data_IF_327786597957
#
_entry.id   IF_327786597957
#
_cell.length_a   1.000
_cell.length_b   1.000
_cell.length_c   1.000
_cell.angle_alpha   90.00
_cell.angle_beta   90.00
_cell.angle_gamma   90.00
#
_symmetry.space_group_name_H-M   'P 1'
#
loop_
_entity.id
_entity.type
_entity.pdbx_description
1 polymer ?
#
# COMPACT_ATOMS: atom_id res chain seq x y z
N UNK A 1 -26.26 1.41 8.62
CA UNK A 1 -25.21 1.02 7.44
C UNK A 1 -24.40 1.84 6.82
N UNK A 2 -23.17 2.11 6.95
CA UNK A 2 -22.97 3.19 5.80
C UNK A 2 -23.09 2.52 4.23
N UNK A 3 -22.80 3.18 3.05
CA UNK A 3 -23.08 2.61 1.78
C UNK A 3 -21.89 1.26 1.39
N UNK A 4 -22.05 1.21 0.47
CA UNK A 4 -21.11 -0.08 -0.11
C UNK A 4 -20.89 0.92 -1.37
N UNK A 5 -19.57 0.64 -1.95
CA UNK A 5 -19.43 1.57 -3.11
C UNK A 5 -19.61 1.26 -4.39
N UNK A 6 -20.54 2.08 -4.79
CA UNK A 6 -21.23 2.21 -5.99
C UNK A 6 -20.80 3.40 -7.31
N UNK A 7 -19.63 3.94 -7.10
CA UNK A 7 -19.51 4.52 -8.15
C UNK A 7 -17.94 4.87 -8.14
N UNK A 8 -17.07 5.75 -9.21
CA UNK A 8 -15.85 6.40 -9.02
C UNK A 8 -16.06 7.77 -8.81
N UNK A 9 -16.80 8.40 -8.03
CA UNK A 9 -16.82 9.59 -8.17
C UNK A 9 -16.33 9.85 -6.01
N UNK A 10 -14.95 10.06 -6.05
CA UNK A 10 -13.92 10.29 -5.20
C UNK A 10 -14.85 10.91 -4.26
N UNK A 11 -15.59 11.80 -3.92
CA UNK A 11 -16.10 12.86 -3.75
C UNK A 11 -17.32 11.84 -2.45
N UNK A 12 -17.99 10.77 -3.34
CA UNK A 12 -18.96 10.35 -2.25
C UNK A 12 -18.36 8.69 -1.50
N UNK A 13 -17.22 8.41 -2.23
CA UNK A 13 -16.37 7.74 -1.92
C UNK A 13 -15.65 7.83 -0.28
N UNK A 14 -15.47 9.35 0.51
CA UNK A 14 -15.42 9.54 1.69
C UNK A 14 -16.78 8.87 2.40
N UNK A 15 -17.89 8.87 2.50
CA UNK A 15 -19.19 8.59 2.83
C UNK A 15 -19.65 7.16 2.96
N UNK A 16 -18.71 6.44 2.03
CA UNK A 16 -18.92 4.89 1.93
C UNK A 16 -18.24 4.21 3.22
N UNK A 17 -18.29 2.88 3.29
CA UNK A 17 -17.62 2.27 4.45
C UNK A 17 -15.93 1.90 3.52
N UNK A 18 -14.72 2.31 4.24
CA UNK A 18 -13.74 2.37 3.91
C UNK A 18 -12.71 0.64 4.05
N UNK A 19 -11.96 0.57 3.36
CA UNK A 19 -10.60 -0.68 3.89
C UNK A 19 -10.38 -0.16 4.89
N UNK A 20 -10.23 -1.49 5.83
CA UNK A 20 -9.67 -1.29 6.78
C UNK A 20 -10.59 -0.80 7.80
N UNK A 21 -11.93 -0.62 7.65
CA UNK A 21 -12.88 0.07 8.69
C UNK A 21 -13.85 -1.08 9.59
N UNK A 22 -13.35 -1.00 10.95
CA UNK A 22 -14.74 -2.10 11.48
C UNK A 22 -15.91 -1.73 11.73
N UNK A 23 -16.82 -2.66 11.16
CA UNK A 23 -18.24 -2.54 10.43
C UNK A 23 -18.95 -2.92 11.47
N UNK A 24 -20.15 -1.92 11.70
CA UNK A 24 -20.64 -2.25 12.64
C UNK A 24 -22.06 -3.45 12.65
N UNK A 25 -22.89 -3.55 13.91
CA UNK A 25 -23.79 -4.72 13.40
C UNK A 25 -24.47 -4.55 12.52
N UNK A 26 -25.23 -3.48 11.93
CA UNK A 26 -25.94 -3.48 10.77
C UNK A 26 -25.23 -4.28 9.33
N UNK A 27 -24.24 -3.59 9.19
CA UNK A 27 -23.27 -3.68 8.13
C UNK A 27 -23.20 -6.08 8.26
N UNK A 28 -22.80 -5.64 9.73
CA UNK A 28 -22.19 -7.07 9.57
C UNK A 28 -23.46 -8.37 9.53
N UNK A 29 -24.84 -8.07 10.29
CA UNK A 29 -25.71 -8.42 9.63
C UNK A 29 -26.03 -8.56 8.12
N UNK A 30 -25.96 -7.69 7.32
CA UNK A 30 -26.58 -7.30 6.04
C UNK A 30 -24.90 -8.66 5.26
N UNK A 31 -24.04 -8.46 5.47
CA UNK A 31 -22.91 -9.49 4.57
C UNK A 31 -23.28 -10.74 5.27
N UNK A 32 -23.04 -11.34 6.32
CA UNK A 32 -23.84 -12.30 7.23
C UNK A 32 -25.04 -13.36 6.40
N UNK A 33 -26.01 -12.02 6.16
CA UNK A 33 -27.48 -12.64 5.89
C UNK A 33 -27.30 -12.97 3.66
N UNK A 34 -26.27 -12.23 2.97
CA UNK A 34 -26.15 -12.29 1.42
C UNK A 34 -24.90 -12.26 1.09
N UNK A 35 -23.87 -13.57 2.13
CA UNK A 35 -22.97 -14.02 1.67
C UNK A 35 -22.92 -15.62 0.96
N UNK A 36 -22.24 -15.76 -0.07
CA UNK A 36 -22.47 -17.10 -0.66
C UNK A 36 -21.30 -17.99 -0.24
N UNK A 37 -20.17 -17.37 0.06
CA UNK A 37 -18.57 -17.93 0.63
C UNK A 37 -18.81 -17.13 2.45
N UNK A 38 -18.82 -18.50 3.31
CA UNK A 38 -19.10 -17.81 4.28
C UNK A 38 -17.45 -19.00 5.38
N UNK A 39 -17.00 -18.25 6.11
CA UNK A 39 -16.11 -18.93 6.63
C UNK A 39 -15.68 -18.31 8.20
N UNK A 40 -15.18 -18.66 9.11
CA UNK A 40 -15.20 -18.26 10.59
C UNK A 40 -14.87 -17.26 10.69
N UNK A 41 -13.95 -16.83 9.48
CA UNK A 41 -13.34 -14.99 9.39
C UNK A 41 -13.29 -14.45 8.07
N UNK A 42 -14.22 -15.00 7.05
CA UNK A 42 -14.49 -14.36 6.04
C UNK A 42 -15.88 -14.41 5.64
N UNK A 43 -16.73 -13.37 5.62
CA UNK A 43 -18.00 -12.98 4.46
C UNK A 43 -17.77 -12.26 3.09
N UNK A 44 -18.18 -12.90 2.20
CA UNK A 44 -18.70 -12.60 0.61
C UNK A 44 -19.44 -12.17 0.46
N UNK A 45 -20.03 -10.99 0.01
CA UNK A 45 -21.57 -10.69 -0.37
C UNK A 45 -22.19 -11.65 -2.37
N UNK A 46 -22.54 -12.42 -2.14
CA UNK A 46 -22.91 -13.15 -3.69
C UNK A 46 -23.04 -12.23 -5.05
N UNK A 47 -23.29 -10.60 -4.91
CA UNK A 47 -23.06 -10.27 -5.92
C UNK A 47 -21.49 -9.75 -6.46
N UNK A 48 -21.36 -9.65 -7.46
CA UNK A 48 -20.25 -9.05 -8.02
C UNK A 48 -20.06 -7.77 -8.25
N UNK A 49 -18.93 -7.54 -7.33
CA UNK A 49 -18.87 -5.51 -7.24
C UNK A 49 -18.18 -4.98 -8.33
N UNK A 50 -17.39 -5.67 -8.50
CA UNK A 50 -16.81 -5.15 -9.75
C UNK A 50 -15.78 -6.34 -10.50
N UNK A 51 -15.38 -6.22 -11.81
CA UNK A 51 -14.49 -6.89 -12.25
C UNK A 51 -13.61 -6.58 -12.97
N UNK A 52 -12.14 -6.87 -13.10
CA UNK A 52 -10.70 -6.33 -13.29
C UNK A 52 -10.07 -7.42 -14.04
N UNK A 53 -9.88 -7.18 -15.30
CA UNK A 53 -9.70 -8.17 -16.35
C UNK A 53 -10.72 -9.42 -16.65
N UNK A 54 -10.23 -9.92 -16.06
CA UNK A 54 -11.20 -11.61 -15.95
C UNK A 54 -11.40 -12.07 -14.73
N UNK A 55 -11.03 -11.28 -13.73
CA UNK A 55 -11.16 -11.56 -12.11
C UNK A 55 -12.48 -10.22 -11.95
N UNK A 56 -13.54 -11.53 -10.84
CA UNK A 56 -14.60 -11.13 -10.24
C UNK A 56 -14.30 -10.80 -8.84
N UNK A 57 -14.76 -9.97 -8.43
CA UNK A 57 -14.25 -9.45 -6.98
C UNK A 57 -15.53 -9.17 -6.36
N UNK A 58 -15.43 -9.22 -5.18
CA UNK A 58 -16.88 -9.64 -4.12
C UNK A 58 -16.53 -8.39 -3.01
N UNK A 59 -17.56 -7.84 -2.22
CA UNK A 59 -17.75 -6.91 -1.05
C UNK A 59 -17.27 -8.32 0.12
N UNK A 60 -15.89 -7.91 0.58
CA UNK A 60 -15.85 -9.21 1.70
C UNK A 60 -15.60 -8.32 3.27
N UNK A 61 -15.75 -8.46 4.31
CA UNK A 61 -15.36 -8.73 5.50
C UNK A 61 -14.23 -9.62 5.95
N UNK A 62 -13.58 -9.47 7.04
CA UNK A 62 -12.78 -10.26 7.13
C UNK A 62 -12.42 -10.36 8.67
N UNK A 63 -11.65 -11.21 9.22
CA UNK A 63 -11.03 -11.09 10.79
C UNK A 63 -9.86 -11.59 10.70
N UNK A 64 -8.96 -10.44 10.94
CA UNK A 64 -7.82 -11.05 11.04
C UNK A 64 -6.87 -11.81 11.72
N UNK A 65 -7.41 -12.24 12.77
CA UNK A 65 -7.40 -13.26 13.55
C UNK A 65 -8.53 -13.76 14.71
N UNK A 66 -8.98 -14.46 15.25
CA UNK A 66 -10.39 -15.12 15.93
C UNK A 66 -10.50 -13.90 16.80
N UNK A 67 -9.77 -12.94 17.46
CA UNK A 67 -10.13 -12.20 18.54
C UNK A 67 -10.57 -10.69 17.79
N UNK A 68 -9.87 -10.62 16.53
CA UNK A 68 -10.34 -9.59 15.56
C UNK A 68 -11.49 -8.99 15.65
N UNK A 69 -11.99 -7.86 15.32
CA UNK A 69 -12.88 -7.07 14.83
C UNK A 69 -13.44 -7.45 13.55
N UNK A 70 -14.58 -7.48 12.97
CA UNK A 70 -14.97 -8.07 11.87
C UNK A 70 -14.23 -6.23 10.73
N UNK A 71 -13.65 -6.34 10.02
CA UNK A 71 -13.36 -5.47 9.19
C UNK A 71 -13.90 -5.48 7.49
N UNK A 72 -13.94 -4.05 6.94
CA UNK A 72 -14.40 -4.36 5.42
C UNK A 72 -12.63 -4.35 5.07
N UNK A 73 -12.55 -5.60 4.30
CA UNK A 73 -11.66 -6.07 3.29
C UNK A 73 -11.25 -5.22 1.88
N UNK A 74 -12.49 -4.81 1.19
CA UNK A 74 -12.45 -4.31 0.00
C UNK A 74 -13.44 -4.93 -1.00
N UNK A 75 -13.06 -4.97 -2.06
CA UNK A 75 -13.24 -5.91 -2.97
C UNK A 75 -12.56 -7.65 -3.87
N UNK A 76 -12.64 -8.10 -2.97
CA UNK A 76 -11.77 -9.42 -3.18
C UNK A 76 -11.91 -10.60 -3.91
N UNK A 77 -10.93 -11.37 -4.25
CA UNK A 77 -11.43 -12.51 -5.13
C UNK A 77 -12.05 -13.57 -3.89
N UNK A 78 -12.60 -14.15 -4.88
CA UNK A 78 -13.53 -15.09 -4.04
C UNK A 78 -12.83 -16.32 -3.48
N UNK A 79 -12.60 -16.69 -2.31
CA UNK A 79 -12.29 -17.06 -0.99
C UNK A 79 -10.85 -16.46 -0.30
N UNK A 80 -10.54 -15.42 -0.75
CA UNK A 80 -9.44 -14.54 -0.43
C UNK A 80 -9.24 -13.20 -0.15
N UNK A 81 -8.60 -12.13 0.89
CA UNK A 81 -9.19 -10.99 1.66
C UNK A 81 -8.60 -10.20 1.29
N UNK A 82 -7.38 -10.01 0.15
CA UNK A 82 -6.55 -8.77 -0.34
C UNK A 82 -7.55 -8.33 -1.61
N UNK A 83 -7.19 -7.14 -0.98
CA UNK A 83 -8.27 -6.40 -2.08
C UNK A 83 -7.62 -6.02 -3.15
N UNK A 84 -8.78 -6.49 -4.60
CA UNK A 84 -8.01 -6.01 -5.45
C UNK A 84 -8.79 -5.10 -6.63
N UNK A 85 -9.54 -4.33 -5.67
CA UNK A 85 -9.76 -3.04 -6.46
C UNK A 85 -9.09 -1.73 -6.25
N UNK A 86 -8.90 -1.17 -7.12
CA UNK A 86 -7.95 -0.22 -7.24
C UNK A 86 -8.32 1.09 -6.75
N UNK A 87 -9.69 1.00 -6.58
CA UNK A 87 -10.51 2.08 -6.68
C UNK A 87 -10.58 2.18 -5.12
N UNK A 88 -10.35 1.52 -4.28
CA UNK A 88 -10.98 1.20 -2.91
C UNK A 88 -9.59 1.22 -1.71
N UNK A 89 -8.32 1.13 -2.83
CA UNK A 89 -6.92 0.99 -2.35
C UNK A 89 -6.25 1.86 -1.63
N UNK A 90 -6.16 2.02 -0.49
CA UNK A 90 -5.26 2.84 0.18
C UNK A 90 -4.27 3.42 -0.65
N UNK A 91 -3.58 4.74 -0.43
CA UNK A 91 -2.41 5.16 -1.04
C UNK A 91 -1.27 4.24 0.56
N UNK A 92 -0.34 4.08 0.62
CA UNK A 92 0.98 3.82 1.26
C UNK A 92 2.41 4.24 0.51
N UNK A 93 2.76 5.06 1.00
CA UNK A 93 4.21 5.48 0.87
C UNK A 93 5.26 4.64 1.30
N UNK A 94 5.82 4.69 -0.39
CA UNK A 94 7.24 3.64 0.14
C UNK A 94 8.30 4.15 0.30
N UNK A 95 9.36 4.23 1.74
CA UNK A 95 10.24 4.23 2.03
C UNK A 95 11.67 3.69 1.65
N UNK A 96 12.37 3.97 0.70
CA UNK A 96 13.88 3.08 0.89
C UNK A 96 14.63 3.81 0.20
N UNK A 97 16.18 3.23 0.27
CA UNK A 97 17.05 3.96 -0.06
C UNK A 97 17.22 4.14 -1.53
N UNK A 98 17.71 5.96 -1.82
CA UNK A 98 17.40 5.65 -3.18
C UNK A 98 18.82 6.07 -3.75
N UNK A 99 19.56 7.13 -2.94
CA UNK A 99 21.19 7.55 -3.62
C UNK A 99 22.26 6.63 -2.97
N UNK A 100 23.07 6.41 -3.53
CA UNK A 100 23.95 5.70 -4.05
C UNK A 100 25.74 6.39 -4.00
N UNK A 101 26.66 6.02 -3.78
CA UNK A 101 27.84 6.26 -4.68
C UNK A 101 28.34 6.06 -6.01
N UNK A 102 27.96 4.56 -6.09
CA UNK A 102 28.45 3.95 -7.58
C UNK A 102 26.58 3.95 -7.98
N UNK A 103 27.35 3.46 -9.36
CA UNK A 103 25.65 3.47 -10.45
C UNK A 103 25.31 2.19 -10.32
N UNK A 104 25.86 0.96 -9.22
CA UNK A 104 25.47 -0.53 -9.25
C UNK A 104 24.94 -0.31 -8.30
N UNK A 105 25.42 0.42 -7.14
CA UNK A 105 24.84 0.56 -6.03
C UNK A 105 23.19 1.34 -5.98
N UNK A 106 23.24 2.45 -6.81
CA UNK A 106 22.24 3.24 -7.55
C UNK A 106 20.97 2.28 -8.38
N UNK A 107 22.13 1.44 -8.71
CA UNK A 107 20.79 0.30 -9.35
C UNK A 107 20.06 -0.80 -9.05
N UNK A 108 21.05 -1.40 -7.62
CA UNK A 108 20.26 -1.96 -6.79
C UNK A 108 19.44 -1.45 -5.53
N UNK A 109 19.56 -0.11 -5.42
CA UNK A 109 18.48 0.74 -4.80
C UNK A 109 17.29 0.87 -5.79
N UNK A 110 17.19 0.82 -7.06
CA UNK A 110 16.03 0.84 -7.54
C UNK A 110 15.10 0.09 -7.52
N UNK A 111 16.19 -1.40 -7.85
CA UNK A 111 15.47 -2.68 -7.67
C UNK A 111 14.36 -2.91 -6.26
N UNK A 112 15.07 -2.68 -5.38
CA UNK A 112 14.76 -2.74 -3.77
C UNK A 112 13.89 -1.76 -3.47
N UNK A 113 13.67 -0.87 -4.55
CA UNK A 113 12.88 0.51 -4.55
C UNK A 113 11.15 -0.18 -5.35
N UNK A 114 11.75 -1.05 -6.79
CA UNK A 114 10.34 -1.65 -6.87
C UNK A 114 9.95 -2.39 -6.45
N UNK A 115 11.03 -3.71 -5.77
CA UNK A 115 10.13 -4.62 -5.19
C UNK A 115 10.00 -4.53 -3.58
N UNK A 116 9.72 -3.31 -3.28
CA UNK A 116 8.83 -3.05 -2.04
C UNK A 116 7.39 -2.36 -2.39
N UNK A 117 7.88 -1.43 -3.83
CA UNK A 117 6.09 -1.06 -4.54
C UNK A 117 5.30 -2.51 -4.79
N UNK A 118 6.03 -3.56 -5.44
CA UNK A 118 5.37 -4.70 -5.81
C UNK A 118 4.51 -5.62 -4.59
N UNK A 119 5.42 -5.03 -3.23
CA UNK A 119 5.16 -5.80 -1.89
C UNK A 119 3.82 -5.38 -1.33
N UNK A 120 4.08 -3.73 -1.57
CA UNK A 120 2.44 -2.77 -1.17
C UNK A 120 1.17 -3.04 -2.11
N UNK A 121 1.35 -3.23 -3.11
CA UNK A 121 1.01 -4.06 -4.24
C UNK A 121 -0.02 -5.53 -3.43
N UNK A 122 0.94 -6.29 -3.61
CA UNK A 122 0.51 -7.58 -3.20
C UNK A 122 -0.41 -7.51 -1.88
N UNK A 123 -0.42 -6.44 -0.84
CA UNK A 123 -0.63 -6.14 0.29
C UNK A 123 -2.01 -5.53 0.18
N UNK A 124 -3.07 -5.21 -1.11
CA UNK A 124 -3.99 -4.34 -1.77
C UNK A 124 -3.70 -3.15 -1.31
N UNK A 125 -2.64 -2.59 -1.58
CA UNK A 125 -2.84 -0.74 -1.55
C UNK A 125 -1.56 -0.32 -2.73
N UNK A 126 -2.10 1.00 -2.99
CA UNK A 126 -1.54 1.42 -4.36
C UNK A 126 0.11 1.99 -3.79
N UNK A 127 1.13 2.28 -4.04
CA UNK A 127 2.64 2.50 -3.45
C UNK A 127 2.79 3.64 -4.42
N UNK A 128 2.88 4.57 -3.60
CA UNK A 128 3.61 5.88 -3.95
C UNK A 128 5.14 6.19 -3.51
N UNK A 129 6.57 5.78 -4.33
CA UNK A 129 7.20 6.15 -4.60
C UNK A 129 7.87 7.60 -5.00
N UNK A 130 7.74 8.15 -4.56
CA UNK A 130 8.52 9.85 -5.31
C UNK A 130 9.78 9.38 -5.88
N UNK A 131 10.47 9.06 -5.19
CA UNK A 131 12.44 8.94 -5.34
C UNK A 131 12.71 7.82 -6.60
N UNK A 132 11.47 7.12 -7.47
CA UNK A 132 11.44 6.15 -8.39
C UNK A 132 10.92 7.21 -9.63
N UNK A 133 10.01 7.90 -8.91
CA UNK A 133 9.29 9.19 -10.13
C UNK A 133 10.14 10.33 -10.31
N UNK A 134 10.53 11.25 -9.41
CA UNK A 134 11.03 12.38 -10.02
C UNK A 134 12.14 12.05 -9.52
N UNK A 135 12.89 11.52 -10.03
CA UNK A 135 14.32 11.20 -10.21
C UNK A 135 14.17 10.84 -11.24
N UNK A 136 13.64 10.64 -12.63
CA UNK A 136 13.32 10.71 -13.74
C UNK A 136 13.79 11.52 -14.80
N UNK A 137 12.99 12.83 -14.04
CA UNK A 137 13.21 14.07 -14.46
C UNK A 137 13.58 15.19 -13.83
N UNK A 138 14.10 14.98 -12.49
CA UNK A 138 14.90 16.01 -11.75
C UNK A 138 16.10 15.08 -11.58
N UNK A 139 16.92 16.45 -11.01
CA UNK A 139 18.78 15.94 -10.85
C UNK A 139 18.82 16.36 -9.57
N UNK A 140 19.00 15.14 -8.36
CA UNK A 140 19.93 15.22 -6.87
C UNK A 140 20.39 16.36 -7.08
N UNK A 141 21.94 16.43 -8.22
CA UNK A 141 22.70 17.12 -8.07
C UNK A 141 22.27 18.54 -7.84
N UNK A 142 21.36 19.12 -8.23
CA UNK A 142 20.49 20.08 -8.52
C UNK A 142 20.17 20.91 -7.75
N UNK A 143 20.35 21.40 -6.56
CA UNK A 143 19.93 22.27 -5.24
C UNK A 143 18.50 22.63 -5.09
N UNK A 144 18.46 23.52 -5.87
CA UNK A 144 16.61 23.37 -6.36
C UNK A 144 15.89 22.13 -6.67
N UNK A 145 16.14 21.48 -7.56
CA UNK A 145 15.29 20.47 -7.91
C UNK A 145 15.48 19.22 -7.07
N UNK A 146 16.36 19.35 -6.26
CA UNK A 146 16.36 18.14 -5.09
C UNK A 146 15.29 18.39 -4.01
N UNK A 147 15.28 19.94 -3.84
CA UNK A 147 14.20 20.34 -2.41
C UNK A 147 13.26 20.52 -3.12
N UNK A 148 12.56 20.62 -4.12
CA UNK A 148 11.39 20.82 -4.72
C UNK A 148 11.00 19.09 -4.87
N UNK A 149 11.73 18.00 -5.53
CA UNK A 149 11.53 16.87 -5.18
C UNK A 149 10.95 16.12 -3.74
N UNK A 150 11.86 16.65 -3.00
CA UNK A 150 11.66 16.46 -1.21
C UNK A 150 10.18 17.07 -0.63
N UNK A 151 10.13 18.05 -0.76
CA UNK A 151 8.35 19.00 -1.08
C UNK A 151 7.19 18.38 -1.70
N UNK A 152 7.65 18.23 -2.98
CA UNK A 152 6.68 17.36 -3.28
C UNK A 152 6.52 15.67 -3.21
N UNK A 153 7.34 15.04 -2.68
CA UNK A 153 7.30 13.63 -2.12
C UNK A 153 6.14 13.75 -0.73
N UNK A 154 7.07 15.12 0.52
CA UNK A 154 5.54 15.07 1.87
C UNK A 154 4.54 15.46 1.36
N UNK A 155 4.39 16.48 -0.44
CA UNK A 155 2.77 16.88 -0.68
C UNK A 155 2.35 15.41 -0.68
N UNK A 156 2.80 13.96 -1.55
CA UNK A 156 2.34 12.88 -1.52
C UNK A 156 2.15 12.27 -0.44
N UNK A 157 2.81 12.56 0.47
CA UNK A 157 2.67 11.41 1.87
C UNK A 157 1.52 11.97 2.40
N UNK A 158 0.58 13.14 2.44
CA UNK A 158 -0.24 13.41 3.04
C UNK A 158 -1.52 13.00 2.53
N UNK A 159 -1.45 12.40 1.10
CA UNK A 159 -2.54 11.89 0.65
C UNK A 159 -2.58 10.32 0.65
N UNK A 160 -1.42 9.34 1.74
CA UNK A 160 -0.88 8.28 2.31
C UNK A 160 -1.76 7.86 3.85
N UNK A 161 -2.28 7.02 3.75
CA UNK A 161 -3.02 6.44 5.31
C UNK A 161 -1.78 5.67 5.46
N UNK A 162 -0.33 5.57 5.25
CA UNK A 162 0.02 4.50 5.81
C UNK A 162 1.61 4.53 5.01
N UNK A 163 2.53 3.85 5.45
CA UNK A 163 3.78 3.94 5.16
C UNK A 163 4.41 2.80 4.86
N UNK A 164 5.69 2.09 4.22
CA UNK A 164 5.81 1.12 4.14
C UNK A 164 7.54 1.46 3.87
N UNK A 165 8.25 0.89 5.36
CA UNK A 165 9.67 1.06 4.97
C UNK A 165 10.65 -0.24 4.65
N UNK A 166 11.57 -0.26 3.67
CA UNK A 166 12.32 -1.17 3.15
C UNK A 166 13.82 -0.60 3.38
N UNK A 167 14.50 -1.77 4.26
CA UNK A 167 16.32 -1.62 5.02
C UNK A 167 16.63 -2.40 4.51
N UNK A 168 17.98 -2.11 4.33
CA UNK A 168 19.19 -3.30 4.05
C UNK A 168 20.29 -3.03 5.53
N UNK A 169 20.00 -4.46 6.12
CA UNK A 169 21.22 -4.55 7.30
C UNK A 169 20.49 -3.71 8.36
N UNK A 170 19.31 -2.73 7.95
CA UNK A 170 19.18 -1.80 9.64
C UNK A 170 19.23 -0.32 9.03
N UNK A 171 19.75 -0.47 8.32
CA UNK A 171 20.51 1.04 7.25
C UNK A 171 19.37 1.69 7.54
N UNK A 172 19.52 3.28 7.92
CA UNK A 172 18.50 4.04 7.66
C UNK A 172 19.10 5.60 6.76
N UNK A 173 18.95 6.13 5.43
CA UNK A 173 19.73 7.13 5.08
C UNK A 173 19.45 8.52 5.58
N UNK A 174 19.48 9.58 5.59
CA UNK A 174 19.60 10.82 6.09
C UNK A 174 17.53 10.91 5.33
N UNK A 175 17.34 11.07 4.17
CA UNK A 175 16.29 11.17 3.17
C UNK A 175 15.50 10.15 4.13
N UNK A 176 15.61 9.06 4.34
CA UNK A 176 14.52 7.98 4.68
C UNK A 176 14.37 8.68 6.25
N UNK A 177 15.01 9.18 6.99
CA UNK A 177 15.03 9.18 8.55
C UNK A 177 14.50 10.92 8.42
N UNK A 178 14.48 11.77 7.41
CA UNK A 178 13.71 13.23 7.21
C UNK A 178 12.25 12.55 6.94
N UNK A 179 11.90 11.53 6.12
CA UNK A 179 10.36 11.02 5.44
C UNK A 179 10.19 10.80 6.69
N UNK A 180 10.79 9.51 7.54
CA UNK A 180 9.74 8.48 8.56
C UNK A 180 9.99 9.30 9.38
N UNK A 181 10.46 10.65 10.23
CA UNK A 181 9.71 11.69 11.06
C UNK A 181 9.04 12.19 10.81
N UNK A 182 9.04 13.02 9.59
CA UNK A 182 7.52 13.97 8.76
C UNK A 182 6.51 13.13 9.18
N UNK A 183 6.47 11.40 8.32
CA UNK A 183 4.91 10.31 8.37
C UNK A 183 4.86 10.57 9.87
N UNK A 184 5.26 10.02 10.93
CA UNK A 184 5.61 9.52 12.11
C UNK A 184 5.14 10.43 13.03
N UNK A 185 5.80 11.62 12.89
CA UNK A 185 5.81 12.87 14.09
C UNK A 185 4.92 14.01 13.41
N UNK A 186 4.63 14.55 12.22
CA UNK A 186 3.73 15.35 11.84
C UNK A 186 2.50 15.43 10.97
N UNK A 187 2.18 13.79 10.31
CA UNK A 187 1.28 13.10 9.65
C UNK A 187 0.55 12.24 10.80
N UNK A 188 1.24 11.91 11.93
CA UNK A 188 0.73 10.75 12.95
C UNK A 188 0.44 9.72 11.95
N UNK A 189 1.27 9.16 11.08
CA UNK A 189 1.02 7.97 10.37
C UNK A 189 1.41 6.81 11.00
N UNK A 190 1.29 5.66 10.70
CA UNK A 190 1.36 4.29 11.38
C UNK A 190 2.16 3.63 10.52
N UNK A 191 3.21 2.86 10.32
CA UNK A 191 3.60 1.90 9.05
C UNK A 191 4.17 0.98 9.24
N UNK A 192 4.45 -0.13 8.50
CA UNK A 192 5.21 -1.03 8.24
C UNK A 192 6.38 -1.13 7.69
N UNK A 193 7.57 -2.10 7.97
CA UNK A 193 8.77 -2.34 7.62
C UNK A 193 9.27 -3.67 7.69
N UNK A 194 10.17 -3.75 6.67
CA UNK A 194 10.84 -4.99 5.92
C UNK A 194 12.30 -4.48 6.28
N UNK A 195 13.34 -5.15 6.91
CA UNK A 195 14.75 -5.51 6.84
C UNK A 195 14.75 -6.72 6.18
N UNK A 196 15.90 -6.74 5.22
CA UNK A 196 16.65 -7.66 4.36
C UNK A 196 18.03 -7.66 4.78
N UNK A 197 19.08 -8.65 4.98
CA UNK A 197 20.52 -8.58 4.78
C UNK A 197 20.74 -8.40 3.12
N UNK A 198 22.27 -7.94 3.09
CA UNK A 198 22.97 -7.76 2.29
C UNK A 198 22.64 -9.28 1.07
N UNK A 199 22.84 -10.20 1.68
CA UNK A 199 22.78 -11.22 0.85
C UNK A 199 21.33 -11.50 0.38
N UNK A 200 19.88 -11.00 1.14
CA UNK A 200 18.71 -11.09 0.30
C UNK A 200 18.40 -9.96 -0.31
N UNK A 201 19.13 -8.42 -0.12
CA UNK A 201 19.13 -7.82 -1.16
C UNK A 201 19.44 -8.32 -2.21
N UNK A 202 20.45 -8.73 -2.41
CA UNK A 202 21.48 -9.04 -3.28
C UNK A 202 20.52 -10.22 -4.40
N UNK A 203 19.74 -11.34 -3.58
CA UNK A 203 19.01 -12.30 -4.27
C UNK A 203 18.12 -11.54 -5.02
N UNK A 204 17.56 -10.73 -4.13
CA UNK A 204 15.85 -9.72 -4.47
C UNK A 204 16.12 -9.06 -6.22
N UNK A 205 17.39 -8.60 -6.02
CA UNK A 205 18.11 -7.87 -6.68
C UNK A 205 18.49 -8.54 -8.15
N UNK A 206 19.48 -9.70 -7.71
CA UNK A 206 19.72 -10.44 -9.28
C UNK A 206 18.35 -11.51 -9.60
N UNK A 207 17.53 -11.74 -9.01
CA UNK A 207 16.22 -12.04 -9.57
C UNK A 207 15.68 -11.29 -10.66
N UNK A 208 15.35 -10.32 -10.14
CA UNK A 208 14.82 -8.98 -11.17
C UNK A 208 15.50 -8.74 -12.21
N UNK A 209 17.01 -8.75 -11.92
CA UNK A 209 17.54 -8.14 -13.47
C UNK A 209 17.76 -9.72 -14.52
N UNK A 210 17.72 -10.88 -14.07
CA UNK A 210 17.56 -11.96 -15.13
C UNK A 210 16.25 -11.80 -15.64
N UNK A 211 15.20 -11.15 -15.94
CA UNK A 211 13.84 -11.28 -16.45
C UNK A 211 14.20 -9.77 -17.19
#
# INVERSE_FOLDING_TARGET
MKPLYGSFDYLQQRECIQVGEIVDPETFCHFSNNSTFQRDDIFQIDYVAAIIGDVRLYDTIAKMNKYAPWRYVGQCEKGHIENKNPALMPFVYVCSRYRAKTSDERLQNIELAKHACERVIQMGAIPIAPHLYFTRFLDDNVEFERDFGMEAGKKMMEMCSSFFVLTVDEEISEGMDEEIKYMTGILGLEGSNKNYTKEEAKRIVEQRLEI
#
